data_IF_758000809396
#
_entry.id   IF_758000809396
#
_cell.length_a   1.000
_cell.length_b   1.000
_cell.length_c   1.000
_cell.angle_alpha   90.00
_cell.angle_beta   90.00
_cell.angle_gamma   90.00
#
_symmetry.space_group_name_H-M   'P 1'
#
loop_
_entity.id
_entity.type
_entity.pdbx_description
1 polymer ?
#
# COMPACT_ATOMS: atom_id res chain seq x y z
N UNK A 1 25.45 14.46 3.46
CA UNK A 1 23.76 13.66 3.47
C UNK A 1 23.51 12.75 4.74
N UNK A 2 22.86 13.37 5.71
CA UNK A 2 22.58 12.47 6.75
C UNK A 2 22.06 11.75 6.66
N UNK A 3 22.43 10.39 7.42
CA UNK A 3 22.30 9.08 7.87
C UNK A 3 20.63 9.15 8.03
N UNK A 4 19.75 8.42 6.84
CA UNK A 4 18.35 8.08 7.09
C UNK A 4 18.02 7.46 8.27
N UNK A 5 17.77 7.90 9.20
CA UNK A 5 17.44 7.15 10.66
C UNK A 5 16.15 6.07 10.41
N UNK A 6 15.15 5.70 9.70
CA UNK A 6 14.62 4.67 9.28
C UNK A 6 13.97 4.65 7.59
N UNK A 7 13.19 3.73 7.43
CA UNK A 7 12.10 3.47 6.16
C UNK A 7 10.61 3.67 6.86
N UNK A 8 9.96 4.65 6.19
CA UNK A 8 8.52 4.63 6.10
C UNK A 8 8.21 3.56 4.73
N UNK A 9 7.27 2.91 5.14
CA UNK A 9 6.60 1.86 3.79
C UNK A 9 5.18 2.05 4.41
N UNK A 10 4.51 2.23 3.47
CA UNK A 10 2.95 1.51 3.23
C UNK A 10 2.67 1.20 1.94
N UNK A 11 1.42 0.28 2.17
CA UNK A 11 1.22 -0.55 0.69
C UNK A 11 -0.38 -0.39 0.69
N UNK A 12 -1.41 -0.38 -0.04
CA UNK A 12 -2.36 -1.12 -0.02
C UNK A 12 -2.73 -2.29 -0.08
N UNK A 13 -4.25 -3.03 0.34
CA UNK A 13 -4.66 -4.21 0.05
C UNK A 13 -5.34 -4.02 -1.47
N UNK A 14 -5.56 -5.52 -2.23
CA UNK A 14 -5.52 -5.77 -3.34
C UNK A 14 -6.84 -4.71 -3.78
N UNK A 15 -7.22 -4.11 -4.60
CA UNK A 15 -8.30 -3.43 -5.38
C UNK A 15 -8.85 -2.21 -4.64
N UNK A 16 -8.25 -1.80 -3.47
CA UNK A 16 -8.60 -0.60 -2.56
C UNK A 16 -8.04 0.78 -2.84
N UNK A 17 -6.89 0.91 -3.90
CA UNK A 17 -6.35 1.90 -4.89
C UNK A 17 -6.32 1.31 -6.13
N UNK A 18 -6.94 2.20 -6.82
CA UNK A 18 -7.10 1.59 -7.99
C UNK A 18 -6.52 2.67 -9.40
N UNK A 19 -5.68 2.61 -10.48
CA UNK A 19 -5.26 3.95 -11.28
C UNK A 19 -6.58 4.40 -11.66
N UNK A 20 -6.47 5.80 -11.50
CA UNK A 20 -7.56 6.26 -11.57
C UNK A 20 -8.72 7.21 -10.71
N UNK A 21 -8.44 6.49 -9.76
CA UNK A 21 -9.20 7.04 -8.37
C UNK A 21 -8.92 7.94 -8.37
N UNK A 22 -9.66 9.29 -7.58
CA UNK A 22 -9.68 10.38 -7.08
C UNK A 22 -8.83 10.58 -6.10
N UNK A 23 -8.14 9.76 -5.39
CA UNK A 23 -6.49 9.77 -4.57
C UNK A 23 -5.46 10.39 -5.14
N UNK A 24 -5.68 9.98 -6.82
CA UNK A 24 -4.58 9.76 -7.72
C UNK A 24 -3.74 8.89 -7.63
N UNK A 25 -2.71 7.84 -8.90
CA UNK A 25 -1.98 7.03 -8.23
C UNK A 25 -0.71 7.40 -9.03
N UNK A 26 0.09 6.50 -8.75
CA UNK A 26 1.64 6.14 -8.64
C UNK A 26 2.11 5.41 -10.52
N UNK A 27 2.10 5.84 -11.57
CA UNK A 27 2.39 4.59 -12.45
C UNK A 27 3.81 5.05 -13.19
N UNK A 28 3.84 4.14 -14.15
CA UNK A 28 5.46 4.56 -14.76
C UNK A 28 5.51 6.08 -15.39
N UNK A 29 5.06 6.44 -15.48
CA UNK A 29 4.95 7.98 -16.09
C UNK A 29 4.97 8.89 -15.03
N UNK A 30 4.47 8.41 -14.02
CA UNK A 30 4.32 9.27 -12.74
C UNK A 30 5.26 8.68 -11.71
N UNK A 31 6.20 8.59 -11.71
CA UNK A 31 7.26 7.42 -10.19
C UNK A 31 8.30 8.06 -9.75
N UNK A 32 8.56 9.25 -10.41
CA UNK A 32 9.23 10.39 -9.66
C UNK A 32 8.67 11.02 -8.09
N UNK A 33 9.79 10.94 -7.27
CA UNK A 33 9.29 11.08 -6.25
C UNK A 33 9.11 13.10 -6.14
N UNK A 34 8.43 13.46 -5.58
CA UNK A 34 8.42 15.09 -5.57
C UNK A 34 7.20 15.37 -6.51
N UNK A 35 7.00 14.67 -7.16
CA UNK A 35 6.08 15.11 -8.67
C UNK A 35 4.61 14.57 -8.32
N UNK A 36 3.71 15.51 -8.85
CA UNK A 36 2.33 15.60 -9.44
C UNK A 36 2.05 13.62 -9.46
N UNK A 37 0.98 12.87 -9.02
CA UNK A 37 0.44 11.97 -8.82
C UNK A 37 -0.69 12.00 -10.05
N UNK A 38 -0.52 10.72 -11.04
CA UNK A 38 -1.66 10.65 -12.24
C UNK A 38 -2.48 10.92 -11.70
N UNK A 39 -3.45 11.58 -12.87
CA UNK A 39 -4.75 12.44 -12.47
C UNK A 39 -5.74 11.60 -12.18
N UNK A 40 -6.66 11.47 -11.54
CA UNK A 40 -7.96 10.96 -11.29
C UNK A 40 -8.44 10.71 -12.73
N UNK A 41 -9.38 9.52 -13.14
CA UNK A 41 -9.83 9.10 -14.10
C UNK A 41 -10.83 7.80 -14.49
N UNK A 42 -12.20 8.61 -14.35
CA UNK A 42 -13.23 7.28 -14.31
C UNK A 42 -13.03 6.18 -15.15
N UNK A 43 -12.73 6.52 -16.27
CA UNK A 43 -12.28 5.38 -17.42
C UNK A 43 -11.25 4.50 -17.16
N UNK A 44 -10.13 5.02 -16.80
CA UNK A 44 -9.01 4.00 -16.16
C UNK A 44 -9.43 3.39 -14.24
N UNK A 45 -10.08 3.60 -13.94
CA UNK A 45 -10.79 3.12 -12.61
C UNK A 45 -11.35 1.59 -12.69
N UNK A 46 -12.17 2.64 -13.65
CA UNK A 46 -13.40 1.26 -14.53
C UNK A 46 -12.46 0.38 -15.14
N UNK A 47 -11.88 0.47 -15.95
CA UNK A 47 -10.84 -0.50 -16.97
C UNK A 47 -10.08 -1.24 -15.12
N UNK A 48 -9.16 -1.10 -14.96
CA UNK A 48 -9.16 -1.68 -13.63
C UNK A 48 -9.87 -2.67 -12.70
N UNK A 49 -10.76 -1.81 -12.56
CA UNK A 49 -12.03 -2.57 -11.90
C UNK A 49 -12.59 -3.75 -12.49
N UNK A 50 -12.59 -3.97 -13.31
CA UNK A 50 -13.30 -4.67 -14.90
C UNK A 50 -12.04 -5.96 -14.83
N UNK A 51 -11.03 -5.63 -14.51
CA UNK A 51 -9.97 -6.90 -14.85
C UNK A 51 -9.75 -7.82 -13.42
N UNK A 52 -10.11 -6.78 -12.50
CA UNK A 52 -9.81 -7.49 -11.20
C UNK A 52 -10.64 -9.00 -11.10
N UNK A 53 -10.47 -9.61 -10.52
CA UNK A 53 -9.92 -11.32 -10.50
C UNK A 53 -11.04 -11.32 -8.83
N UNK A 54 -10.60 -11.02 -7.98
CA UNK A 54 -11.85 -10.75 -6.45
C UNK A 54 -11.85 -9.49 -6.41
N UNK A 55 -13.01 -9.32 -5.15
CA UNK A 55 -13.31 -8.16 -4.91
C UNK A 55 -12.04 -7.30 -3.88
N UNK A 56 -12.35 -6.14 -3.80
CA UNK A 56 -10.94 -5.34 -2.92
C UNK A 56 -11.26 -6.36 -1.77
N UNK A 57 -9.50 -6.03 -0.92
CA UNK A 57 -9.68 -7.27 -0.23
C UNK A 57 -9.24 -5.97 1.17
N UNK A 58 -10.26 -6.13 2.48
CA UNK A 58 -10.16 -5.67 3.17
C UNK A 58 -9.74 -6.51 4.71
N UNK A 59 -9.15 -6.01 5.45
CA UNK A 59 -8.36 -6.78 6.74
C UNK A 59 -9.26 -6.71 7.44
N UNK A 60 -10.05 -7.67 7.76
CA UNK A 60 -10.47 -7.49 9.25
C UNK A 60 -9.63 -8.02 10.42
N UNK A 61 -10.70 -8.10 11.86
CA UNK A 61 -10.09 -7.74 12.77
C UNK A 61 -8.99 -9.30 13.13
N UNK A 62 -9.23 -10.63 12.50
CA UNK A 62 -8.73 -11.50 12.43
C UNK A 62 -6.89 -11.48 11.17
N UNK A 63 -7.41 -11.40 10.08
CA UNK A 63 -6.25 -10.79 9.05
C UNK A 63 -5.64 -9.82 9.50
N UNK A 64 -5.79 -8.66 10.00
CA UNK A 64 -4.94 -7.71 10.67
C UNK A 64 -4.23 -8.06 11.66
N UNK A 65 -4.47 -8.86 12.61
CA UNK A 65 -3.78 -9.81 13.28
C UNK A 65 -3.14 -10.99 13.27
N UNK A 66 -3.25 -11.29 11.81
CA UNK A 66 -2.17 -12.29 10.93
C UNK A 66 -0.92 -11.43 10.65
N UNK A 67 -0.99 -10.18 9.94
CA UNK A 67 -0.27 -8.89 9.26
C UNK A 67 1.00 -8.61 10.02
N UNK A 68 -0.10 -8.19 11.43
CA UNK A 68 0.88 -7.36 12.45
C UNK A 68 1.90 -8.57 13.32
N UNK A 69 1.18 -9.86 13.69
CA UNK A 69 2.17 -10.75 14.22
C UNK A 69 2.97 -10.97 13.31
N UNK A 70 2.85 -11.82 11.41
CA UNK A 70 3.80 -12.03 10.56
C UNK A 70 5.20 -10.79 10.51
N UNK A 71 4.53 -9.17 10.32
CA UNK A 71 5.60 -8.56 10.06
C UNK A 71 6.90 -8.56 11.58
N UNK A 72 6.06 -8.55 12.52
CA UNK A 72 7.04 -8.73 13.97
C UNK A 72 7.98 -9.99 13.94
N UNK A 73 7.31 -11.43 13.04
CA UNK A 73 8.04 -12.33 13.17
C UNK A 73 9.23 -12.10 12.51
N UNK A 74 9.11 -11.41 11.25
CA UNK A 74 10.05 -11.32 9.61
C UNK A 74 11.17 -10.73 10.27
N UNK A 75 10.80 -9.16 11.14
CA UNK A 75 11.74 -8.28 11.29
C UNK A 75 12.51 -8.91 12.86
N UNK A 76 11.89 -9.67 13.69
CA UNK A 76 12.87 -10.22 14.52
C UNK A 76 13.65 -11.42 13.76
N UNK A 77 13.18 -12.19 12.66
CA UNK A 77 14.46 -12.96 12.08
C UNK A 77 15.24 -12.95 10.99
N UNK A 78 14.94 -11.42 10.44
CA UNK A 78 15.76 -10.65 9.96
C UNK A 78 17.33 -9.66 10.39
N UNK A 79 17.01 -9.70 11.67
CA UNK A 79 17.45 -8.39 13.09
C UNK A 79 16.89 -7.40 12.21
N UNK A 80 15.85 -6.71 12.03
CA UNK A 80 15.47 -5.73 11.68
C UNK A 80 14.86 -5.03 13.03
N UNK A 81 15.14 -3.48 13.22
CA UNK A 81 14.43 -2.62 13.71
C UNK A 81 13.37 -2.53 13.89
N UNK A 82 12.08 -2.50 14.22
CA UNK A 82 10.97 -2.43 13.92
C UNK A 82 10.40 -1.22 14.57
N UNK A 83 10.51 0.08 14.28
CA UNK A 83 10.11 1.57 15.08
C UNK A 83 8.91 1.80 15.63
N UNK A 84 8.21 1.00 14.35
CA UNK A 84 6.77 1.47 14.90
C UNK A 84 5.54 0.44 13.51
N UNK A 85 4.69 0.01 14.12
CA UNK A 85 3.25 -0.80 13.41
C UNK A 85 2.00 -0.75 13.15
N UNK A 86 1.41 -0.56 12.33
CA UNK A 86 -0.27 0.33 12.25
C UNK A 86 -0.65 -0.90 11.20
N UNK A 87 -1.34 -1.96 11.51
CA UNK A 87 -2.05 -2.74 10.48
C UNK A 87 -3.63 -2.18 10.43
N UNK A 88 -4.03 -1.21 9.19
CA UNK A 88 -5.38 -0.67 9.09
C UNK A 88 -6.44 -2.02 8.19
N UNK A 89 -7.68 -1.26 7.68
CA UNK A 89 -8.13 -1.95 7.08
C UNK A 89 -7.96 -1.93 5.75
N UNK A 90 -7.28 -1.15 5.13
CA UNK A 90 -6.49 -1.68 4.00
C UNK A 90 -5.24 -1.18 3.26
N UNK A 91 -4.43 -0.68 4.70
CA UNK A 91 -2.82 -0.80 4.04
C UNK A 91 -2.57 -0.60 6.13
#
# INVERSE_FOLDING_TARGET
MPANLAYFITFTTYGTWLHGDERGSVDDEHNTPGTPFARPSIRRNHANRSTMKWPEFNLDAKARGVVDRTIREVCVTRAWALHALNVRSNH
#
